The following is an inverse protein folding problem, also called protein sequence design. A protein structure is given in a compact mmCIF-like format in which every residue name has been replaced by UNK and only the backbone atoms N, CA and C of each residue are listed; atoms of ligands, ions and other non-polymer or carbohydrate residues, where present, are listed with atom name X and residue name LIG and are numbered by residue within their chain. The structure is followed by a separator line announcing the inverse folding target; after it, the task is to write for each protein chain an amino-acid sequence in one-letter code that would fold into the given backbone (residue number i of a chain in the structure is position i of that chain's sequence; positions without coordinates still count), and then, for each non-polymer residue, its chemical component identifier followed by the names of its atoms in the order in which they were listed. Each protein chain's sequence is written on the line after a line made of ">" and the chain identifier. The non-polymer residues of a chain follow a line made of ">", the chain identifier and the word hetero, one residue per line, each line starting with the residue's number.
data_IF_669731352994
#
_entry.id   IF_669731352994
#
_cell.length_a   1.000
_cell.length_b   1.000
_cell.length_c   1.000
_cell.angle_alpha   90.00
_cell.angle_beta   90.00
_cell.angle_gamma   90.00
#
_symmetry.space_group_name_H-M   'P 1'
#
loop_
_entity.id
_entity.type
_entity.pdbx_description
1 polymer ?
#
# COMPACT_ATOMS: atom_id res chain seq x y z
N UNK A 1 23.60 7.47 2.07
CA UNK A 1 22.16 6.82 1.82
C UNK A 1 22.12 5.38 1.41
N UNK A 2 22.48 5.24 -0.12
CA UNK A 2 22.65 4.23 -0.83
C UNK A 2 22.61 2.69 -0.49
N UNK A 3 23.76 2.41 0.40
CA UNK A 3 24.14 1.36 0.82
C UNK A 3 22.95 0.76 2.17
N UNK A 4 22.47 1.49 2.86
CA UNK A 4 21.38 1.30 3.92
C UNK A 4 20.12 1.16 3.33
N UNK A 5 19.52 1.86 2.30
CA UNK A 5 18.64 1.58 1.52
C UNK A 5 18.50 -0.20 0.91
N UNK A 6 19.57 -0.06 0.42
CA UNK A 6 19.88 -1.63 -0.24
C UNK A 6 19.88 -2.69 0.99
N UNK A 7 20.49 -2.85 2.11
CA UNK A 7 19.96 -3.29 3.35
C UNK A 7 18.76 -3.89 3.77
N UNK A 8 17.82 -2.59 3.70
CA UNK A 8 16.36 -2.61 4.02
C UNK A 8 15.56 -3.17 2.91
N UNK A 9 16.14 -2.83 1.52
CA UNK A 9 15.83 -3.65 0.05
C UNK A 9 16.10 -5.36 0.11
N UNK A 10 17.00 -5.46 0.78
CA UNK A 10 17.75 -7.15 1.16
C UNK A 10 16.75 -7.47 2.33
N UNK A 11 16.59 -6.81 3.54
CA UNK A 11 15.55 -7.27 4.45
C UNK A 11 14.10 -7.86 4.18
N UNK A 12 13.48 -6.71 3.04
CA UNK A 12 11.81 -7.15 2.48
C UNK A 12 12.14 -8.20 1.73
N UNK A 13 13.40 -8.13 0.91
CA UNK A 13 13.56 -9.60 -0.02
C UNK A 13 13.66 -10.88 0.31
N UNK A 14 14.31 -10.83 1.60
CA UNK A 14 14.46 -11.82 2.58
C UNK A 14 13.47 -12.66 3.34
N UNK A 15 12.51 -11.46 3.50
CA UNK A 15 11.00 -11.28 4.44
C UNK A 15 10.29 -11.91 3.43
N UNK A 16 10.08 -11.96 1.98
CA UNK A 16 8.87 -11.78 1.01
C UNK A 16 9.49 -13.83 0.54
N UNK A 17 11.06 -13.51 0.97
CA UNK A 17 11.47 -15.51 -0.03
C UNK A 17 10.79 -16.41 1.34
N UNK A 18 10.79 -15.61 2.76
CA UNK A 18 10.68 -16.42 3.52
C UNK A 18 8.92 -16.74 4.04
N UNK A 19 8.46 -15.59 3.59
CA UNK A 19 6.70 -15.61 3.80
C UNK A 19 5.67 -16.45 3.79
N UNK A 20 6.36 -17.93 3.61
CA UNK A 20 5.52 -19.18 3.56
C UNK A 20 5.58 -19.89 5.19
N UNK A 21 7.14 -19.37 5.52
CA UNK A 21 7.10 -19.20 6.76
C UNK A 21 5.92 -18.38 7.99
N UNK A 22 5.43 -17.40 7.49
CA UNK A 22 4.50 -16.41 8.31
C UNK A 22 3.50 -17.11 7.82
N UNK A 23 2.85 -17.05 6.81
CA UNK A 23 1.73 -17.56 6.06
C UNK A 23 1.50 -18.33 5.04
N UNK A 24 0.34 -19.07 4.78
CA UNK A 24 0.12 -20.07 4.25
C UNK A 24 -0.80 -19.46 2.46
N UNK A 25 -0.97 -18.03 2.77
CA UNK A 25 -2.11 -18.09 1.46
C UNK A 25 -2.29 -16.62 0.81
N UNK A 26 -2.03 -15.33 1.67
CA UNK A 26 -2.27 -13.98 1.09
C UNK A 26 -0.99 -13.34 1.36
N UNK A 27 -0.39 -12.88 0.33
CA UNK A 27 0.88 -12.03 0.42
C UNK A 27 0.20 -10.97 1.15
N UNK A 28 1.27 -10.09 1.95
CA UNK A 28 1.00 -9.20 2.19
C UNK A 28 1.51 -7.55 2.03
N UNK A 29 1.09 -6.78 2.25
CA UNK A 29 1.81 -5.10 1.65
C UNK A 29 2.41 -4.99 2.82
N UNK A 30 3.67 -4.27 2.64
CA UNK A 30 4.78 -3.89 3.29
C UNK A 30 4.71 -2.53 3.20
N UNK A 31 4.66 -1.40 4.57
CA UNK A 31 4.10 -0.53 4.81
C UNK A 31 5.69 0.53 4.87
N UNK A 32 5.67 1.31 4.26
CA UNK A 32 7.36 2.14 4.13
C UNK A 32 6.67 3.39 5.02
N UNK A 33 7.67 4.30 5.92
CA UNK A 33 7.11 5.24 7.13
C UNK A 33 5.85 5.96 6.51
N UNK A 34 5.78 6.51 5.18
CA UNK A 34 4.63 7.66 4.73
C UNK A 34 3.24 6.62 5.03
N UNK A 35 3.10 5.06 4.84
CA UNK A 35 2.02 4.65 5.01
C UNK A 35 2.02 4.18 6.40
N UNK A 36 3.06 3.72 7.09
CA UNK A 36 3.10 3.73 8.49
C UNK A 36 2.27 5.23 9.72
N UNK A 37 3.02 6.34 9.11
CA UNK A 37 2.48 7.27 9.51
C UNK A 37 0.76 7.56 9.32
N UNK A 38 0.88 7.78 7.97
CA UNK A 38 -0.74 7.48 7.84
C UNK A 38 -1.78 6.37 8.54
N UNK A 39 -1.26 4.92 8.73
CA UNK A 39 -1.58 3.93 9.31
C UNK A 39 -2.25 4.83 10.93
N UNK A 40 -1.35 5.30 11.41
CA UNK A 40 -1.03 6.08 12.87
C UNK A 40 -2.06 7.21 12.87
N UNK A 41 -1.86 7.91 11.92
CA UNK A 41 -2.64 9.15 12.00
C UNK A 41 -4.21 8.58 11.95
N UNK A 42 -4.76 7.48 11.17
CA UNK A 42 -5.93 7.02 11.06
C UNK A 42 -6.55 6.56 12.65
N UNK A 43 -5.86 5.77 13.01
CA UNK A 43 -5.97 4.85 14.56
C UNK A 43 -5.91 5.71 15.08
N UNK A 44 -5.21 7.13 15.49
CA UNK A 44 -5.15 7.71 16.27
C UNK A 44 -6.50 8.76 16.17
N UNK A 45 -7.42 8.88 14.83
CA UNK A 45 -8.21 9.49 14.47
C UNK A 45 -9.67 8.46 14.81
N UNK A 46 -9.59 7.14 14.68
CA UNK A 46 -10.53 6.46 15.04
C UNK A 46 -10.88 6.01 16.56
N UNK A 47 -9.66 6.32 17.45
CA UNK A 47 -9.94 6.42 18.86
C UNK A 47 -10.07 8.04 19.12
N UNK A 48 -9.76 8.94 18.75
CA UNK A 48 -10.41 10.41 19.13
C UNK A 48 -11.40 10.34 18.75
N UNK A 49 -12.29 9.79 17.64
CA UNK A 49 -13.97 9.56 17.68
C UNK A 49 -14.54 8.78 18.88
N UNK A 50 -13.68 8.03 19.65
CA UNK A 50 -14.18 7.15 20.47
C UNK A 50 -14.31 7.98 21.96
N UNK A 51 -13.47 8.65 22.26
CA UNK A 51 -13.23 9.55 23.47
C UNK A 51 -13.90 10.69 23.07
N UNK A 52 -13.64 11.61 21.88
CA UNK A 52 -13.73 13.23 22.10
C UNK A 52 -15.42 13.22 21.24
N UNK A 53 -16.10 12.37 20.16
CA UNK A 53 -16.78 12.46 19.48
C UNK A 53 -16.79 12.80 18.24
N UNK A 54 -15.32 13.02 17.73
CA UNK A 54 -15.01 13.50 16.35
C UNK A 54 -13.64 13.34 16.28
N UNK A 55 -13.13 13.04 15.00
CA UNK A 55 -12.10 12.25 14.39
C UNK A 55 -10.52 13.45 14.06
N UNK A 56 -10.65 14.42 14.56
CA UNK A 56 -10.10 15.69 14.49
C UNK A 56 -8.47 15.09 15.30
N UNK A 57 -7.28 15.09 14.51
CA UNK A 57 -6.34 15.02 15.50
C UNK A 57 -4.97 16.30 14.97
N UNK A 58 -4.74 16.77 15.74
CA UNK A 58 -3.50 17.72 15.00
C UNK A 58 -1.82 16.82 14.94
N UNK A 59 -1.57 17.43 13.93
CA UNK A 59 -0.45 16.86 13.32
C UNK A 59 0.78 16.69 14.25
N UNK A 60 1.03 17.75 15.70
CA UNK A 60 1.35 17.64 16.73
C UNK A 60 1.66 16.26 17.23
N UNK A 61 0.52 16.34 17.49
CA UNK A 61 -0.13 15.09 18.48
C UNK A 61 0.55 13.66 18.13
N UNK A 62 0.05 13.93 16.14
CA UNK A 62 0.87 12.06 15.88
C UNK A 62 2.02 12.22 15.45
N UNK A 63 2.81 13.59 15.64
CA UNK A 63 3.80 13.42 15.52
C UNK A 63 4.87 12.86 16.73
N UNK A 64 3.95 13.16 18.11
CA UNK A 64 4.51 12.86 19.14
C UNK A 64 4.84 11.78 19.87
N UNK A 65 3.11 11.36 18.93
CA UNK A 65 2.67 9.67 19.05
C UNK A 65 3.82 8.78 18.35
N UNK A 66 3.94 9.37 16.59
CA UNK A 66 4.94 8.72 16.03
C UNK A 66 6.31 8.37 16.71
N UNK A 67 6.75 9.31 17.58
CA UNK A 67 8.04 9.46 17.80
C UNK A 67 8.32 8.74 19.28
N UNK A 68 6.89 8.26 20.10
CA UNK A 68 7.16 7.16 20.57
C UNK A 68 6.77 5.84 20.33
N UNK A 69 5.84 5.87 19.33
CA UNK A 69 5.65 4.14 18.90
C UNK A 69 6.92 3.95 18.65
N UNK A 70 7.82 4.46 17.64
CA UNK A 70 8.70 3.36 16.63
C UNK A 70 9.49 2.97 17.96
N UNK A 71 10.79 3.84 18.85
CA UNK A 71 10.97 3.36 19.91
C UNK A 71 10.36 1.98 20.81
N UNK A 72 9.34 2.66 21.50
CA UNK A 72 8.28 1.59 22.07
C UNK A 72 8.16 -0.21 21.29
N UNK A 73 8.05 0.33 20.28
CA UNK A 73 7.90 -1.08 18.78
C UNK A 73 9.25 -1.29 19.05
N UNK A 74 10.22 -0.90 18.59
CA UNK A 74 11.99 -1.35 18.71
C UNK A 74 12.61 -2.19 20.04
N UNK A 75 11.31 -2.02 21.55
CA UNK A 75 12.35 -2.02 22.56
C UNK A 75 13.02 -1.27 22.79
N UNK A 76 13.33 -0.09 22.25
CA UNK A 76 14.10 0.97 22.69
C UNK A 76 13.56 2.09 23.70
N UNK A 77 13.45 1.63 25.43
CA UNK A 77 13.12 2.47 26.25
C UNK A 77 13.44 4.13 26.14
N UNK A 78 12.89 4.82 26.00
CA UNK A 78 13.58 6.25 26.15
C UNK A 78 12.55 6.77 27.03
N UNK A 79 13.35 7.97 28.28
CA UNK A 79 12.54 7.93 29.32
C UNK A 79 11.29 9.63 28.62
N UNK A 80 10.79 9.24 27.84
CA UNK A 80 9.80 9.70 26.86
C UNK A 80 8.63 9.54 28.24
N UNK A 81 7.44 10.80 27.78
CA UNK A 81 6.32 10.86 28.32
C UNK A 81 5.07 10.06 27.40
N UNK A 82 4.53 8.97 28.06
CA UNK A 82 3.62 8.15 27.32
C UNK A 82 2.52 9.55 26.52
N UNK A 83 2.38 9.45 25.51
CA UNK A 83 1.15 9.91 24.55
C UNK A 83 -0.31 9.91 25.39
N UNK A 84 -1.58 10.69 25.01
CA UNK A 84 -2.54 10.26 25.32
C UNK A 84 -3.15 9.25 24.73
N UNK A 85 -4.08 8.50 25.69
CA UNK A 85 -4.84 7.14 25.09
C UNK A 85 -3.68 6.45 24.06
N UNK A 86 -2.33 6.68 24.96
CA UNK A 86 -1.43 5.63 23.66
C UNK A 86 -1.82 3.77 23.38
N UNK A 87 -2.15 3.49 24.98
CA UNK A 87 -2.61 2.03 24.76
C UNK A 87 -3.52 1.53 23.56
N UNK A 88 -4.71 2.53 23.50
CA UNK A 88 -5.68 2.52 22.43
C UNK A 88 -5.59 2.63 21.70
N UNK A 89 -4.49 3.99 21.10
CA UNK A 89 -4.10 3.69 19.60
C UNK A 89 -3.05 3.04 19.52
N UNK A 90 -1.91 2.46 19.98
CA UNK A 90 -1.62 1.21 19.57
C UNK A 90 -2.02 0.01 19.16
N UNK A 91 -3.04 -0.84 19.94
CA UNK A 91 -3.95 -1.22 19.58
C UNK A 91 -5.03 -1.08 18.55
N UNK A 92 -5.55 0.48 18.42
CA UNK A 92 -5.67 0.33 17.03
C UNK A 92 -5.05 0.45 15.68
N UNK A 93 -3.66 0.56 15.73
CA UNK A 93 -2.90 0.91 14.61
C UNK A 93 -2.67 -0.24 14.42
N UNK A 94 -2.56 -1.58 15.33
CA UNK A 94 -2.05 -3.18 15.14
C UNK A 94 -3.09 -3.50 14.24
N UNK A 95 -4.57 -3.02 14.90
CA UNK A 95 -5.66 -3.60 14.54
C UNK A 95 -5.90 -2.77 12.69
N UNK A 96 -5.29 -1.66 12.71
CA UNK A 96 -5.54 -1.67 11.08
C UNK A 96 -4.51 -2.64 9.90
N UNK A 97 -3.27 -2.75 10.78
CA UNK A 97 -2.36 -2.99 9.90
C UNK A 97 -2.79 -4.80 9.59
N UNK A 98 -3.35 -5.32 10.82
CA UNK A 98 -3.96 -6.60 10.36
C UNK A 98 -5.64 -7.07 9.66
N UNK A 99 -6.22 -6.03 9.86
CA UNK A 99 -7.45 -6.08 8.91
C UNK A 99 -6.71 -5.59 7.48
N UNK A 100 -6.07 -4.84 7.51
CA UNK A 100 -5.72 -4.74 6.01
C UNK A 100 -4.38 -5.57 5.72
N UNK A 101 -4.21 -6.52 6.16
CA UNK A 101 -3.33 -7.80 5.44
C UNK A 101 -1.80 -6.43 5.21
N UNK A 102 -1.25 -5.71 6.18
CA UNK A 102 -0.24 -4.83 6.09
C UNK A 102 0.58 -5.63 7.29
N UNK A 103 1.50 -5.28 6.96
CA UNK A 103 2.86 -5.42 7.49
C UNK A 103 3.92 -4.07 7.92
N UNK A 104 4.37 -3.41 8.78
CA UNK A 104 5.27 -1.98 8.65
C UNK A 104 6.71 -2.95 8.79
N UNK A 105 7.60 -1.78 9.08
CA UNK A 105 8.66 -2.50 8.61
C UNK A 105 9.47 -3.09 10.01
N UNK A 106 9.23 -2.58 11.37
CA UNK A 106 9.52 -2.80 12.62
C UNK A 106 8.97 -4.37 12.37
N UNK A 107 7.69 -4.26 12.22
CA UNK A 107 7.20 -6.02 12.32
C UNK A 107 7.77 -7.13 10.90
N UNK A 108 8.31 -6.31 10.11
CA UNK A 108 9.38 -7.16 9.14
C UNK A 108 10.75 -7.51 9.67
N UNK A 109 11.33 -6.39 10.47
CA UNK A 109 12.70 -6.42 11.08
C UNK A 109 12.56 -7.70 12.58
N UNK A 110 11.73 -7.77 12.90
CA UNK A 110 11.44 -8.15 14.37
C UNK A 110 11.41 -9.97 13.76
N UNK A 111 10.19 -10.00 12.92
CA UNK A 111 10.04 -11.89 11.97
C UNK A 111 11.28 -11.94 11.62
N UNK A 112 12.28 -11.16 10.77
CA UNK A 112 13.32 -11.78 10.25
C UNK A 112 14.52 -12.07 11.23
N UNK A 113 14.74 -11.26 12.16
CA UNK A 113 15.60 -11.64 13.43
C UNK A 113 15.32 -12.45 14.24
N UNK A 114 14.15 -12.65 15.23
CA UNK A 114 13.67 -13.99 15.54
C UNK A 114 13.87 -15.19 15.11
N UNK A 115 14.15 -15.48 13.65
CA UNK A 115 14.14 -16.51 12.89
C UNK A 115 15.83 -16.80 12.63
N UNK A 116 16.30 -15.74 12.58
CA UNK A 116 17.71 -15.43 12.34
C UNK A 116 18.34 -15.59 10.99
N UNK A 117 17.31 -14.92 10.28
CA UNK A 117 17.31 -14.86 8.74
C UNK A 117 18.27 -14.01 7.96
N UNK A 118 19.10 -13.10 8.56
CA UNK A 118 20.10 -12.47 8.61
C UNK A 118 21.45 -12.73 8.76
N UNK A 119 21.95 -12.68 7.66
CA UNK A 119 23.80 -12.90 8.09
C UNK A 119 24.19 -11.87 8.73
N UNK A 120 25.31 -11.92 9.57
CA UNK A 120 26.02 -10.68 10.41
C UNK A 120 26.04 -9.41 9.67
N UNK A 121 26.75 -9.56 8.12
CA UNK A 121 27.56 -7.99 7.84
C UNK A 121 26.01 -7.83 7.10
N UNK A 122 24.89 -8.71 6.85
CA UNK A 122 23.28 -7.87 6.88
C UNK A 122 22.61 -7.15 7.80
N UNK A 123 22.87 -7.37 9.14
CA UNK A 123 22.51 -6.92 10.28
C UNK A 123 22.12 -5.84 10.14
N UNK A 124 20.65 -5.18 10.59
CA UNK A 124 20.52 -3.79 10.97
C UNK A 124 20.15 -3.56 12.71
N UNK A 125 21.34 -2.78 13.23
CA UNK A 125 20.83 -2.39 14.56
C UNK A 125 18.94 -1.97 14.53
N UNK A 126 18.47 -1.53 15.95
CA UNK A 126 17.34 -1.20 16.09
C UNK A 126 17.32 0.19 16.24
N UNK A 127 18.39 0.75 16.28
CA UNK A 127 18.90 2.40 16.04
C UNK A 127 19.11 2.84 14.56
N UNK A 128 19.40 2.04 14.05
CA UNK A 128 19.54 2.31 12.52
C UNK A 128 18.12 2.48 11.58
N UNK A 129 17.89 1.10 12.23
CA UNK A 129 16.34 1.03 11.78
C UNK A 129 15.51 2.54 12.32
N UNK A 130 15.29 2.71 13.31
CA UNK A 130 14.56 4.15 14.04
C UNK A 130 15.09 5.03 13.18
N UNK A 131 16.43 5.72 12.93
CA UNK A 131 17.13 6.52 12.20
C UNK A 131 15.97 6.79 10.50
N UNK A 132 16.30 5.16 9.73
CA UNK A 132 15.58 5.22 8.69
C UNK A 132 14.12 6.12 8.81
N UNK A 133 13.54 5.06 9.51
CA UNK A 133 12.09 5.49 9.39
C UNK A 133 11.94 6.28 10.08
N UNK A 134 12.37 7.66 11.12
CA UNK A 134 12.13 8.67 11.38
C UNK A 134 13.04 9.68 10.13
N UNK A 135 13.42 9.28 9.08
CA UNK A 135 14.19 10.28 8.22
C UNK A 135 15.40 10.84 8.43
N UNK A 136 15.83 10.67 9.87
CA UNK A 136 17.31 11.26 10.15
C UNK A 136 18.44 11.10 9.32
N UNK A 137 18.52 9.93 8.92
CA UNK A 137 19.35 9.73 8.18
C UNK A 137 19.59 10.53 6.45
N UNK A 138 18.35 10.67 6.58
CA UNK A 138 17.97 11.66 5.20
C UNK A 138 18.49 12.92 5.43
N UNK A 139 18.38 13.74 6.78
CA UNK A 139 18.51 15.27 7.11
C UNK A 139 20.29 15.78 7.09
N UNK A 140 21.01 14.63 7.67
CA UNK A 140 22.41 14.97 7.91
C UNK A 140 22.99 16.02 6.75
N UNK A 141 22.95 14.73 5.66
CA UNK A 141 23.55 15.34 3.99
C UNK A 141 23.12 16.93 3.88
N UNK A 142 21.91 17.51 4.21
CA UNK A 142 20.82 18.72 3.61
C UNK A 142 21.71 19.73 4.45
N UNK A 143 22.58 19.36 5.68
CA UNK A 143 23.52 20.69 6.34
C UNK A 143 24.10 21.44 5.34
N UNK A 144 24.37 21.48 4.47
CA UNK A 144 25.44 22.50 3.41
C UNK A 144 24.52 23.10 2.87
N UNK A 145 23.39 23.46 2.66
CA UNK A 145 22.18 24.09 2.16
C UNK A 145 21.40 25.38 3.14
N UNK A 146 21.73 26.39 2.74
CA UNK A 146 21.37 27.72 3.54
C UNK A 146 20.05 27.60 3.44
N UNK A 147 18.99 28.18 4.07
CA UNK A 147 17.91 28.58 3.62
C UNK A 147 17.63 29.69 2.94
N UNK A 148 16.91 29.24 1.83
CA UNK A 148 17.00 29.93 0.65
C UNK A 148 15.64 30.34 0.90
N UNK A 149 14.71 31.65 0.67
CA UNK A 149 13.27 32.02 0.66
C UNK A 149 12.97 31.57 -0.75
N UNK A 150 11.51 31.24 -0.88
CA UNK A 150 11.32 30.40 -1.73
C UNK A 150 10.45 31.58 -2.85
N UNK A 151 11.71 31.90 -3.90
CA UNK A 151 11.15 32.45 -5.01
C UNK A 151 10.22 32.25 -6.65
N UNK A 152 9.56 32.98 -6.61
CA UNK A 152 8.08 32.56 -7.50
C UNK A 152 8.11 31.93 -8.40
N UNK A 153 9.28 31.63 -9.27
CA UNK A 153 9.64 30.50 -10.12
C UNK A 153 9.98 29.00 -9.99
N UNK A 154 9.75 28.58 -8.37
CA UNK A 154 9.82 27.34 -8.07
C UNK A 154 8.72 26.79 -7.87
N UNK A 155 7.22 27.65 -8.11
CA UNK A 155 5.56 27.07 -8.06
C UNK A 155 5.12 26.42 -8.87
N UNK A 156 6.01 25.85 -10.37
CA UNK A 156 5.44 25.52 -11.14
C UNK A 156 6.14 24.42 -11.12
N UNK A 157 7.33 24.12 -10.89
CA UNK A 157 7.89 22.72 -10.51
C UNK A 157 7.31 22.06 -9.47
N UNK A 158 7.35 22.37 -8.36
CA UNK A 158 6.24 21.82 -7.45
C UNK A 158 4.97 21.46 -7.79
N UNK A 159 4.08 22.53 -8.04
CA UNK A 159 2.66 21.74 -8.94
C UNK A 159 2.65 20.59 -9.47
N UNK A 160 3.67 20.43 -10.55
CA UNK A 160 4.11 19.21 -11.43
C UNK A 160 4.46 17.93 -10.52
N UNK A 161 5.31 18.41 -9.40
CA UNK A 161 5.67 17.28 -8.79
C UNK A 161 4.82 17.23 -7.73
N UNK A 162 4.00 17.99 -7.49
CA UNK A 162 2.62 17.05 -6.38
C UNK A 162 1.54 16.09 -7.39
N UNK A 163 1.29 16.43 -8.97
CA UNK A 163 0.36 15.71 -9.72
C UNK A 163 1.20 14.61 -9.64
N UNK A 164 2.36 14.67 -10.33
CA UNK A 164 3.21 13.38 -10.41
C UNK A 164 3.22 12.53 -9.20
N UNK A 165 3.31 13.14 -8.35
CA UNK A 165 2.94 12.15 -7.18
C UNK A 165 1.79 11.40 -7.08
N UNK A 166 0.60 12.33 -7.12
CA UNK A 166 -0.88 12.02 -6.88
C UNK A 166 -0.70 10.77 -8.41
N UNK A 167 -0.21 11.21 -9.25
CA UNK A 167 -0.68 10.18 -10.32
C UNK A 167 -0.12 8.96 -10.40
N UNK A 168 1.32 9.12 -9.46
CA UNK A 168 1.82 7.29 -9.12
C UNK A 168 0.97 6.84 -7.94
N UNK A 169 0.80 7.25 -7.18
CA UNK A 169 -0.23 7.17 -5.46
C UNK A 169 -1.33 6.19 -6.31
N UNK A 170 -1.98 6.75 -6.97
CA UNK A 170 -3.24 6.34 -7.75
C UNK A 170 -2.82 5.11 -8.42
N UNK A 171 -1.84 5.12 -9.82
CA UNK A 171 -1.52 4.06 -10.80
C UNK A 171 -1.30 2.59 -9.90
N UNK A 172 -0.30 3.15 -8.61
CA UNK A 172 0.43 2.36 -7.46
C UNK A 172 -0.96 1.59 -6.59
N UNK A 173 -1.61 2.27 -6.36
CA UNK A 173 -2.66 1.79 -5.43
C UNK A 173 -3.71 0.71 -6.47
N UNK A 174 -3.94 1.45 -7.69
CA UNK A 174 -4.70 -0.37 -8.12
C UNK A 174 -3.90 -1.30 -8.40
N UNK A 175 -2.70 -1.45 -8.29
CA UNK A 175 -1.70 -2.62 -8.39
C UNK A 175 -1.73 -2.90 -6.89
N UNK A 176 -1.82 -2.31 -5.86
CA UNK A 176 -1.71 -2.84 -4.32
C UNK A 176 -3.14 -3.43 -4.12
N UNK A 177 -4.45 -3.12 -4.33
CA UNK A 177 -4.98 -3.75 -4.29
C UNK A 177 -5.36 -5.28 -5.08
N UNK A 178 -4.86 -5.06 -6.55
CA UNK A 178 -4.88 -6.77 -6.92
C UNK A 178 -4.17 -7.75 -6.33
N UNK A 179 -3.01 -7.15 -5.43
CA UNK A 179 -1.69 -7.95 -5.11
C UNK A 179 -2.49 -8.11 -3.56
N UNK A 180 -3.21 -7.28 -2.75
CA UNK A 180 -3.52 -7.50 -1.40
C UNK A 180 -4.84 -6.92 -1.98
N UNK A 181 -5.92 -7.21 -1.64
CA UNK A 181 -7.27 -7.15 -1.46
C UNK A 181 -7.62 -6.84 -0.59
N UNK A 182 -7.37 -7.44 0.36
CA UNK A 182 -7.37 -6.46 1.85
C UNK A 182 -7.09 -5.19 1.89
N UNK A 183 -6.30 -4.39 1.52
CA UNK A 183 -5.60 -3.32 1.58
C UNK A 183 -6.31 -1.97 1.68
N UNK A 184 -7.18 -1.44 2.65
CA UNK A 184 -7.93 -0.69 2.51
C UNK A 184 -7.36 0.78 2.46
N UNK A 185 -6.64 1.35 2.51
CA UNK A 185 -5.22 2.42 2.30
C UNK A 185 -5.74 2.43 0.52
N UNK A 186 -5.38 1.49 -0.05
CA UNK A 186 -5.20 1.01 -1.46
C UNK A 186 -6.67 1.68 -2.11
N UNK A 187 -7.48 1.17 -1.43
CA UNK A 187 -9.10 1.07 -1.48
C UNK A 187 -9.47 2.54 -2.10
N UNK A 188 -9.08 3.19 -0.69
CA UNK A 188 -9.58 4.48 -0.30
C UNK A 188 -8.89 5.11 -1.46
N UNK A 189 -7.61 5.47 -1.71
CA UNK A 189 -7.15 6.13 -2.92
C UNK A 189 -7.94 5.97 -4.15
N UNK A 190 -8.19 4.96 -4.46
CA UNK A 190 -9.00 4.53 -5.87
C UNK A 190 -10.21 4.04 -6.29
N UNK A 191 -11.17 4.36 -5.27
CA UNK A 191 -12.41 4.32 -5.12
C UNK A 191 -13.05 4.86 -5.77
N UNK A 192 -12.86 6.26 -5.55
CA UNK A 192 -13.49 7.33 -6.95
C UNK A 192 -12.04 8.15 -7.66
N UNK A 193 -11.24 7.61 -7.84
CA UNK A 193 -10.29 7.87 -8.60
C UNK A 193 -10.34 6.85 -9.80
N UNK A 194 -10.83 7.27 -11.07
CA UNK A 194 -11.46 8.45 -11.73
C UNK A 194 -12.40 8.44 -10.83
N UNK A 195 -13.24 9.63 -11.22
CA UNK A 195 -14.33 9.92 -10.10
C UNK A 195 -15.68 9.30 -11.08
N UNK A 196 -16.59 8.58 -9.86
CA UNK A 196 -17.81 7.16 -9.91
C UNK A 196 -18.97 7.85 -9.05
N UNK A 197 -18.87 9.10 -8.72
CA UNK A 197 -19.82 9.74 -7.74
C UNK A 197 -19.85 9.05 -6.43
N UNK A 198 -18.65 7.82 -5.78
CA UNK A 198 -18.39 7.35 -4.74
C UNK A 198 -17.53 8.30 -3.70
N UNK A 199 -18.28 9.28 -3.36
CA UNK A 199 -18.12 10.23 -2.41
C UNK A 199 -17.53 9.81 -1.12
N UNK A 200 -17.87 10.89 -0.15
CA UNK A 200 -17.78 10.49 1.55
C UNK A 200 -18.42 9.01 1.97
N UNK A 201 -19.78 9.78 1.66
CA UNK A 201 -21.05 8.88 2.30
C UNK A 201 -20.72 7.75 1.35
N UNK A 202 -20.78 7.57 0.37
CA UNK A 202 -20.25 6.23 -0.20
C UNK A 202 -19.50 5.30 0.49
N UNK A 203 -17.80 5.98 0.74
CA UNK A 203 -16.58 5.08 1.94
C UNK A 203 -17.53 5.12 2.97
N UNK A 204 -18.08 5.62 3.84
CA UNK A 204 -18.82 5.63 5.02
C UNK A 204 -20.08 4.32 4.85
N UNK A 205 -20.58 4.69 4.50
CA UNK A 205 -21.55 3.55 4.01
C UNK A 205 -20.90 2.01 4.14
N UNK A 206 -19.66 1.82 2.86
CA UNK A 206 -19.35 0.98 2.43
C UNK A 206 -18.29 0.13 3.72
N UNK A 207 -17.71 1.51 4.52
CA UNK A 207 -16.83 0.91 5.71
C UNK A 207 -17.93 0.62 6.55
N UNK A 208 -19.04 1.16 7.05
CA UNK A 208 -20.05 0.74 7.72
C UNK A 208 -20.29 -0.95 7.82
N UNK A 209 -20.66 -1.11 6.62
CA UNK A 209 -21.60 -2.87 6.11
C UNK A 209 -20.00 -3.52 6.45
N UNK A 210 -18.66 -3.35 6.03
CA UNK A 210 -17.73 -4.13 5.64
C UNK A 210 -17.18 -4.74 7.40
N UNK A 211 -17.39 -3.55 8.48
CA UNK A 211 -17.16 -3.82 9.49
C UNK A 211 -18.29 -4.28 10.42
N UNK A 212 -19.50 -4.59 10.10
CA UNK A 212 -20.85 -5.19 10.42
C UNK A 212 -20.83 -6.66 9.76
N UNK A 213 -20.37 -7.23 8.54
CA UNK A 213 -19.80 -8.30 7.95
C UNK A 213 -18.92 -9.02 8.50
N UNK A 214 -17.77 -7.82 9.39
CA UNK A 214 -16.45 -8.23 9.19
C UNK A 214 -15.42 -8.86 7.99
N UNK A 215 -15.92 -8.24 7.33
CA UNK A 215 -14.67 -8.21 5.75
C UNK A 215 -13.90 -6.95 5.87
N UNK A 216 -13.24 -6.91 4.72
CA UNK A 216 -12.21 -5.96 3.83
C UNK A 216 -13.60 -5.38 3.67
N UNK A 217 -13.26 -4.10 2.86
CA UNK A 217 -14.04 -2.81 2.60
C UNK A 217 -14.22 -3.19 0.79
N UNK A 218 -12.98 -3.59 0.21
CA UNK A 218 -13.10 -4.31 -1.04
C UNK A 218 -14.15 -5.17 -1.14
N UNK A 219 -13.56 -6.31 0.22
CA UNK A 219 -14.64 -7.51 -0.30
C UNK A 219 -16.19 -7.47 -0.23
N UNK A 220 -16.63 -6.39 0.86
CA UNK A 220 -17.88 -6.24 0.94
C UNK A 220 -18.48 -5.24 -0.37
N UNK A 221 -17.74 -4.40 -0.73
CA UNK A 221 -17.99 -3.80 -2.03
C UNK A 221 -18.18 -4.74 -3.48
N UNK A 222 -17.23 -5.76 -3.47
CA UNK A 222 -17.42 -7.05 -4.54
C UNK A 222 -18.56 -8.15 -4.22
N UNK A 223 -19.18 -8.21 -2.74
CA UNK A 223 -20.08 -9.35 -2.34
C UNK A 223 -21.17 -8.89 -2.82
N UNK A 224 -21.33 -7.02 -2.05
CA UNK A 224 -22.99 -6.31 -3.00
C UNK A 224 -23.37 -6.24 -4.06
N UNK A 225 -22.21 -5.60 -5.09
CA UNK A 225 -22.29 -5.87 -6.60
C UNK A 225 -22.98 -7.26 -6.62
N UNK A 226 -21.75 -8.18 -6.55
CA UNK A 226 -22.55 -9.56 -6.82
C UNK A 226 -23.71 -10.25 -6.89
N UNK A 227 -24.15 -9.75 -5.24
CA UNK A 227 -25.76 -10.47 -4.84
C UNK A 227 -26.68 -9.45 -6.26
N UNK A 228 -26.38 -8.70 -5.90
CA UNK A 228 -27.44 -7.16 -7.06
C UNK A 228 -27.41 -7.87 -8.43
N UNK A 229 -26.09 -8.32 -8.94
CA UNK A 229 -25.82 -9.10 -10.42
C UNK A 229 -26.56 -10.60 -10.65
N UNK A 230 -26.42 -11.29 -9.44
CA UNK A 230 -27.23 -12.31 -9.40
C UNK A 230 -29.16 -12.41 -9.39
N UNK A 231 -29.50 -11.31 -9.52
CA UNK A 231 -31.09 -10.88 -9.36
C UNK A 231 -31.57 -11.02 -7.54
N UNK A 232 -30.60 -10.64 -6.85
CA UNK A 232 -30.68 -10.24 -5.55
C UNK A 232 -31.27 -8.91 -5.11
N UNK A 233 -31.88 -8.62 -6.10
CA UNK A 233 -32.94 -7.06 -6.17
C UNK A 233 -33.89 -7.28 -4.80
N UNK A 234 -34.51 -8.35 -4.99
CA UNK A 234 -35.32 -8.54 -3.88
C UNK A 234 -34.95 -9.82 -2.58
N UNK A 235 -33.58 -9.93 -2.40
CA UNK A 235 -33.34 -10.18 -0.95
C UNK A 235 -33.49 -9.51 0.05
N UNK A 236 -33.62 -10.13 1.04
CA UNK A 236 -34.11 -9.22 2.42
C UNK A 236 -33.44 -8.49 2.74
N UNK A 237 -32.21 -7.77 2.63
CA UNK A 237 -31.79 -6.84 3.23
C UNK A 237 -32.43 -5.69 2.29
N UNK A 238 -33.01 -4.67 3.79
CA UNK A 238 -34.08 -3.79 4.36
C UNK A 238 -33.70 -2.91 2.82
N UNK A 239 -34.69 -2.45 1.90
CA UNK A 239 -35.18 -1.15 1.22
C UNK A 239 -34.65 -0.23 1.83
N UNK A 240 -33.44 0.05 2.94
CA UNK A 240 -32.60 0.82 3.09
C UNK A 240 -31.09 0.71 3.26
N UNK A 241 -30.85 0.07 2.44
CA UNK A 241 -29.52 -0.26 2.27
C UNK A 241 -28.99 0.75 1.83
N UNK A 242 -27.95 1.30 2.72
CA UNK A 242 -27.42 2.80 1.62
C UNK A 242 -26.08 2.44 0.67
N UNK A 243 -25.83 0.87 0.60
CA UNK A 243 -25.11 1.00 -0.23
C UNK A 243 -26.04 1.14 -1.62
N UNK A 244 -27.51 0.82 -1.80
CA UNK A 244 -28.27 0.72 -3.14
C UNK A 244 -28.35 2.22 -3.47
N UNK A 245 -27.83 3.39 -2.45
CA UNK A 245 -27.31 4.59 -3.85
C UNK A 245 -26.71 4.95 -4.25
N UNK A 246 -25.38 3.53 -4.53
CA UNK A 246 -23.99 3.90 -5.13
C UNK A 246 -23.65 2.95 -5.85
N UNK A 247 -25.04 1.85 -6.12
CA UNK A 247 -24.71 0.21 -7.30
C UNK A 247 -24.06 0.78 -8.39
N UNK A 248 -24.66 2.33 -9.07
CA UNK A 248 -23.93 2.12 -10.42
C UNK A 248 -22.21 3.01 -10.29
N UNK A 249 -21.96 3.30 -9.16
CA UNK A 249 -20.26 3.90 -9.19
C UNK A 249 -19.67 2.60 -8.35
N UNK A 250 -20.26 1.73 -7.51
CA UNK A 250 -19.75 0.75 -7.21
C UNK A 250 -19.35 0.06 -8.02
N UNK A 251 -20.77 -1.23 -9.05
CA UNK A 251 -20.22 -1.89 -10.25
C UNK A 251 -19.34 -1.48 -11.26
N UNK A 252 -19.17 0.32 -11.80
CA UNK A 252 -17.98 0.39 -12.01
C UNK A 252 -16.34 0.62 -11.57
N UNK A 253 -16.37 0.15 -10.27
CA UNK A 253 -15.92 0.04 -9.89
C UNK A 253 -14.79 -1.38 -9.54
N UNK A 254 -15.90 -2.11 -9.69
CA UNK A 254 -15.84 -3.66 -9.13
C UNK A 254 -15.69 -4.04 -10.52
N UNK A 255 -15.91 -3.76 -11.47
CA UNK A 255 -16.23 -4.52 -12.92
C UNK A 255 -14.45 -4.10 -13.24
N UNK A 256 -14.03 -2.81 -13.49
CA UNK A 256 -12.91 -2.61 -13.68
C UNK A 256 -11.85 -3.26 -12.80
N UNK A 257 -11.74 -3.99 -11.45
CA UNK A 257 -11.16 -4.24 -10.82
C UNK A 257 -11.10 -6.12 -11.47
N UNK A 258 -12.44 -6.53 -11.58
CA UNK A 258 -12.26 -7.76 -12.07
C UNK A 258 -11.88 -7.62 -13.68
N UNK A 259 -11.85 -6.52 -14.45
CA UNK A 259 -10.99 -6.29 -15.80
C UNK A 259 -9.79 -6.58 -15.55
N UNK A 260 -9.19 -6.22 -14.92
CA UNK A 260 -7.56 -6.28 -14.01
C UNK A 260 -7.21 -7.69 -14.11
N UNK A 261 -7.80 -8.40 -12.95
CA UNK A 261 -7.86 -9.47 -12.67
C UNK A 261 -8.10 -10.74 -13.44
N UNK A 262 -8.85 -10.49 -14.77
CA UNK A 262 -8.80 -11.37 -15.71
C UNK A 262 -7.34 -11.38 -16.40
N UNK A 263 -7.12 -9.62 -16.89
CA UNK A 263 -5.64 -10.17 -17.24
C UNK A 263 -4.78 -10.77 -16.47
N UNK A 264 -4.71 -10.78 -15.33
CA UNK A 264 -3.78 -11.45 -14.23
C UNK A 264 -3.79 -13.05 -14.37
N UNK A 265 -5.11 -13.16 -14.38
CA UNK A 265 -5.65 -14.78 -15.32
C UNK A 265 -5.58 -15.57 -16.14
N UNK A 266 -5.41 -14.58 -17.37
CA UNK A 266 -5.71 -15.06 -18.66
C UNK A 266 -4.12 -15.11 -19.37
N UNK A 267 -3.02 -13.76 -19.01
CA UNK A 267 -2.16 -13.70 -19.68
C UNK A 267 -1.08 -14.02 -19.07
N UNK A 268 -0.69 -15.47 -19.28
CA UNK A 268 0.69 -16.70 -18.77
C UNK A 268 2.00 -15.34 -19.28
N UNK A 269 2.16 -14.49 -20.07
CA UNK A 269 3.43 -13.91 -20.18
C UNK A 269 3.37 -12.59 -18.95
N UNK A 270 4.30 -12.73 -18.27
CA UNK A 270 4.47 -11.67 -17.19
C UNK A 270 4.56 -10.09 -17.66
N UNK A 271 5.49 -10.09 -18.64
CA UNK A 271 5.58 -8.31 -19.08
C UNK A 271 4.76 -7.98 -20.07
N UNK A 272 4.12 -9.10 -20.61
CA UNK A 272 3.16 -8.40 -21.58
C UNK A 272 2.13 -8.48 -20.38
N UNK A 273 1.16 -9.12 -19.33
CA UNK A 273 0.35 -9.00 -18.60
C UNK A 273 0.82 -7.44 -17.48
N UNK A 274 1.95 -7.47 -17.16
CA UNK A 274 2.73 -6.00 -16.64
C UNK A 274 2.16 -4.97 -17.64
N UNK A 275 2.53 -4.67 -18.64
CA UNK A 275 2.22 -3.82 -19.54
C UNK A 275 0.86 -3.50 -19.81
N UNK A 276 0.13 -4.88 -20.18
CA UNK A 276 -1.55 -4.56 -20.43
C UNK A 276 -2.70 -3.93 -18.97
N UNK A 277 -2.23 -4.31 -18.07
CA UNK A 277 -2.47 -4.00 -16.79
C UNK A 277 -2.22 -2.55 -16.99
N UNK A 278 -0.94 -1.64 -16.69
CA UNK A 278 -0.33 -0.49 -16.73
C UNK A 278 -1.14 0.26 -18.05
N UNK A 279 -1.55 -0.01 -19.34
CA UNK A 279 -2.45 0.44 -20.32
C UNK A 279 -3.52 0.84 -19.75
N UNK A 280 -4.28 -0.42 -19.22
CA UNK A 280 -5.71 -0.79 -18.76
C UNK A 280 -6.10 0.51 -17.69
N UNK A 281 -5.29 0.39 -16.55
CA UNK A 281 -5.26 1.28 -15.92
C UNK A 281 -5.30 2.99 -16.26
N UNK A 282 -4.44 3.20 -17.06
CA UNK A 282 -3.82 4.50 -17.33
C UNK A 282 -4.78 4.67 -18.44
N UNK A 283 -5.70 4.01 -19.60
CA UNK A 283 -6.90 4.73 -19.84
C UNK A 283 -8.07 4.77 -19.19
N UNK A 284 -7.83 4.05 -18.22
CA UNK A 284 -9.20 4.19 -16.89
C UNK A 284 -9.20 5.68 -16.47
N UNK A 285 -7.83 6.14 -15.95
CA UNK A 285 -7.18 7.49 -15.18
C UNK A 285 -7.64 8.47 -16.32
N UNK A 286 -7.11 8.27 -17.31
CA UNK A 286 -7.23 9.63 -18.75
C UNK A 286 -8.82 9.72 -18.96
N UNK A 287 -9.37 8.58 -18.87
CA UNK A 287 -10.70 8.59 -19.34
C UNK A 287 -11.59 9.75 -19.20
N UNK A 288 -12.08 10.93 -20.42
CA UNK A 288 -12.73 11.74 -20.27
C UNK A 288 -12.53 13.10 -19.83
N UNK A 289 -10.77 12.99 -20.10
CA UNK A 289 -9.91 14.52 -19.64
C UNK A 289 -9.64 14.73 -20.96
N UNK A 290 -9.29 16.11 -20.99
CA UNK A 290 -8.29 16.49 -21.73
C UNK A 290 -6.82 16.28 -22.21
N UNK A 291 -6.74 16.23 -23.52
CA UNK A 291 -4.97 16.25 -23.93
C UNK A 291 -4.22 17.09 -23.22
N UNK A 292 -4.16 17.90 -22.40
CA UNK A 292 -3.77 19.18 -21.80
C UNK A 292 -3.93 19.09 -20.41
N UNK A 293 -4.68 18.02 -19.80
CA UNK A 293 -4.96 17.95 -18.01
C UNK A 293 -3.31 17.26 -17.52
N UNK A 294 -2.69 18.21 -17.15
CA UNK A 294 -1.13 18.11 -15.98
C UNK A 294 -1.58 16.37 -15.71
N UNK A 295 -2.45 16.38 -15.24
CA UNK A 295 -2.97 14.68 -14.69
C UNK A 295 -2.49 13.54 -15.49
N UNK A 296 -3.20 13.99 -17.00
CA UNK A 296 -3.09 12.58 -17.93
C UNK A 296 -1.59 12.67 -18.66
N UNK A 297 -0.71 13.59 -18.59
CA UNK A 297 0.92 13.54 -18.85
C UNK A 297 1.19 12.61 -17.16
N UNK A 298 1.15 12.83 -16.38
CA UNK A 298 1.67 12.98 -15.40
C UNK A 298 1.38 11.09 -15.17
N UNK A 299 -0.34 10.99 -15.33
CA UNK A 299 0.12 9.20 -15.28
C UNK A 299 0.40 8.90 -16.83
N UNK A 300 0.54 9.13 -17.57
CA UNK A 300 1.66 8.63 -18.89
C UNK A 300 2.85 8.83 -18.38
N UNK A 301 3.64 9.46 -17.48
CA UNK A 301 5.24 9.42 -17.38
C UNK A 301 5.26 8.52 -16.42
N UNK A 302 4.59 8.41 -15.29
CA UNK A 302 4.24 7.33 -14.49
C UNK A 302 3.88 6.53 -14.88
N UNK A 303 3.03 5.44 -15.86
CA UNK A 303 2.98 4.70 -16.53
C UNK A 303 4.20 3.81 -17.24
N UNK A 304 5.33 4.79 -17.85
CA UNK A 304 6.07 4.59 -18.48
C UNK A 304 7.38 4.36 -17.85
N UNK A 305 7.67 4.49 -16.75
CA UNK A 305 8.53 4.35 -15.32
C UNK A 305 8.10 2.86 -14.95
N UNK A 306 7.10 2.84 -14.72
CA UNK A 306 6.76 1.90 -14.12
C UNK A 306 6.77 0.25 -15.01
N UNK A 307 6.57 0.74 -16.44
CA UNK A 307 6.51 -0.46 -17.50
C UNK A 307 7.84 -0.53 -17.13
N UNK A 308 9.06 0.15 -17.58
CA UNK A 308 10.67 0.21 -17.75
C UNK A 308 10.78 -0.70 -16.57
N UNK A 309 10.92 -0.61 -15.30
CA UNK A 309 10.75 -1.06 -14.29
C UNK A 309 10.56 -2.32 -14.29
N UNK A 310 9.41 -3.23 -14.43
CA UNK A 310 8.90 -4.07 -14.76
C UNK A 310 9.31 -4.84 -15.74
N UNK A 311 9.86 -4.26 -16.71
CA UNK A 311 10.48 -5.35 -18.00
C UNK A 311 12.08 -5.41 -17.32
N UNK A 312 12.73 -4.44 -16.84
CA UNK A 312 14.03 -4.46 -15.45
C UNK A 312 13.86 -5.57 -14.91
N UNK A 313 13.18 -5.89 -13.80
CA UNK A 313 12.63 -6.76 -12.95
C UNK A 313 12.82 -8.21 -13.50
N UNK A 314 12.05 -8.56 -14.65
CA UNK A 314 11.76 -9.52 -15.59
C UNK A 314 13.03 -10.21 -15.77
N UNK A 315 13.58 -9.46 -17.10
CA UNK A 315 14.94 -9.42 -17.36
C UNK A 315 16.12 -10.08 -16.44
N UNK A 316 15.79 -8.94 -15.26
CA UNK A 316 17.09 -9.77 -13.99
C UNK A 316 16.70 -11.04 -13.91
N UNK A 317 15.21 -11.62 -13.71
CA UNK A 317 14.79 -12.89 -12.93
C UNK A 317 15.19 -13.76 -14.06
N UNK A 318 15.30 -12.98 -15.53
CA UNK A 318 15.30 -14.26 -16.52
C UNK A 318 16.84 -14.35 -16.66
N UNK A 319 17.85 -13.69 -16.53
CA UNK A 319 19.50 -13.73 -16.26
C UNK A 319 19.70 -14.80 -15.00
N UNK A 320 18.89 -14.03 -14.21
CA UNK A 320 19.69 -15.11 -12.79
C UNK A 320 19.22 -16.95 -12.89
N UNK A 321 17.67 -16.77 -13.61
CA UNK A 321 17.72 -18.44 -13.90
C UNK A 321 18.59 -18.91 -15.12
N UNK A 322 18.94 -18.37 -16.25
CA UNK A 322 20.34 -18.94 -17.24
C UNK A 322 21.67 -18.95 -17.01
N UNK A 323 22.10 -18.58 -15.90
CA UNK A 323 23.15 -18.35 -14.93
C UNK A 323 23.49 -19.42 -13.86
N UNK A 324 21.82 -20.02 -13.78
CA UNK A 324 21.54 -20.95 -12.62
C UNK A 324 21.97 -22.51 -13.58
N UNK A 325 21.79 -22.34 -15.05
CA UNK A 325 21.43 -23.49 -15.45
C UNK A 325 22.73 -23.76 -15.88
N UNK A 326 24.15 -23.06 -15.84
CA UNK A 326 25.22 -23.36 -16.36
C UNK A 326 25.95 -24.34 -15.51
N UNK A 327 25.63 -24.57 -14.41
CA UNK A 327 26.45 -25.15 -13.67
C UNK A 327 25.31 -26.48 -13.16
N UNK A 328 24.47 -27.32 -13.16
CA UNK A 328 23.93 -28.46 -12.26
C UNK A 328 23.41 -29.32 -13.52
N UNK A 329 24.26 -30.92 -13.05
CA UNK A 329 23.75 -32.27 -13.94
C UNK A 329 21.82 -32.48 -14.44
N UNK A 330 21.28 -33.03 -15.06
CA UNK A 330 19.57 -33.03 -15.25
C UNK A 330 19.29 -34.34 -14.60
N UNK A 331 19.26 -34.26 -13.28
CA UNK A 331 19.05 -35.90 -12.27
C UNK A 331 18.06 -34.87 -10.67
N UNK A 332 17.08 -34.15 -10.67
CA UNK A 332 16.73 -33.92 -9.60
C UNK A 332 15.46 -33.10 -10.03
N UNK A 333 14.73 -32.57 -11.34
CA UNK A 333 13.79 -31.88 -11.48
C UNK A 333 12.35 -33.16 -11.78
N UNK A 334 11.57 -33.12 -10.34
CA UNK A 334 10.54 -34.19 -10.55
C UNK A 334 10.18 -34.20 -9.16
N UNK A 335 9.10 -33.00 -8.57
CA UNK A 335 8.72 -33.08 -7.03
C UNK A 335 8.53 -31.78 -6.47
N UNK A 336 8.06 -30.91 -7.01
CA UNK A 336 7.27 -29.82 -6.86
C UNK A 336 5.75 -28.88 -7.81
N UNK A 337 5.84 -29.61 -8.53
CA UNK A 337 4.86 -29.11 -9.17
C UNK A 337 3.32 -30.01 -8.08
N UNK A 338 2.70 -29.05 -7.12
CA UNK A 338 1.43 -29.40 -6.41
C UNK A 338 1.48 -28.35 -5.20
N UNK A 339 0.63 -27.26 -5.01
CA UNK A 339 0.20 -26.47 -3.87
C UNK A 339 1.23 -24.57 -4.21
#
# INVERSE_FOLDING_TARGET
>A
MVAFQQKILRLVKCFRRQWPLFSNSERTTVCGADCMLMALQLSMAEVNKQYHGDFTVSLSDVLETWNYLLPDKLGLHENMKEPENYADVKKAYHAFLARSNMLDLIDIYQKCSSLGLLAEDESISPVQLLEFISGVMNAQENNGSVLTTPTQNNRQGQKHMKVTILAKKSVCSYLSLLVNSKDDLALAHILNVPDRELGREAFTNLKHASQERKMSIFLMATSFIRTIELGGRDSASSLYDPLRAHVKGLSNFVNFIDKLQEIVGEVLNTRIAGGRILSTVKMNLIKGRSNGDPFCQAVEEVVQDLDLKIKNIIDSQQETSTASTTGVSPARVMGFLLF
#
